data_IF_598806697551
#
_entry.id   IF_598806697551
#
_cell.length_a   1.000
_cell.length_b   1.000
_cell.length_c   1.000
_cell.angle_alpha   90.00
_cell.angle_beta   90.00
_cell.angle_gamma   90.00
#
_symmetry.space_group_name_H-M   'P 1'
#
loop_
_entity.id
_entity.type
_entity.pdbx_description
1 polymer ?
#
# COMPACT_ATOMS: atom_id res chain seq x y z
N UNK A 1 0.55 20.43 9.18
CA UNK A 1 0.08 19.53 8.06
C UNK A 1 -1.45 19.46 7.71
N UNK A 2 -1.96 19.50 6.44
CA UNK A 2 -3.47 19.43 6.13
C UNK A 2 -3.55 17.65 5.88
N UNK A 3 -5.03 17.08 6.59
CA UNK A 3 -5.26 15.97 5.88
C UNK A 3 -5.25 15.88 4.26
N UNK A 4 -6.09 17.01 3.72
CA UNK A 4 -5.96 17.13 2.10
C UNK A 4 -4.98 16.48 1.45
N UNK A 5 -3.59 17.59 2.03
CA UNK A 5 -2.13 17.36 1.61
C UNK A 5 -1.57 16.15 1.45
N UNK A 6 -1.68 15.26 2.84
CA UNK A 6 -1.58 14.12 3.12
C UNK A 6 -2.31 13.04 2.17
N UNK A 7 -3.66 13.13 1.83
CA UNK A 7 -4.02 12.44 1.22
C UNK A 7 -3.77 12.42 -0.62
N UNK A 8 -3.20 13.27 -0.72
CA UNK A 8 -2.86 13.42 -2.32
C UNK A 8 -1.81 13.50 -2.08
N UNK A 9 -0.69 13.21 -1.27
CA UNK A 9 0.65 13.17 -1.20
C UNK A 9 0.56 11.50 -1.27
N UNK A 10 -0.18 10.78 -0.59
CA UNK A 10 -0.06 9.60 -0.85
C UNK A 10 -1.13 9.03 -1.87
N UNK A 11 -1.60 9.62 -2.77
CA UNK A 11 -2.41 8.99 -3.79
C UNK A 11 -0.97 9.50 -4.94
N UNK A 12 -0.39 10.31 -5.18
CA UNK A 12 0.82 10.74 -6.04
C UNK A 12 1.84 9.53 -5.55
N UNK A 13 2.48 9.06 -4.70
CA UNK A 13 3.26 8.24 -3.83
C UNK A 13 2.96 6.71 -4.41
N UNK A 14 1.92 6.15 -4.48
CA UNK A 14 1.12 5.11 -4.72
C UNK A 14 1.57 5.01 -5.85
N UNK A 15 0.70 5.91 -7.35
CA UNK A 15 1.20 5.84 -8.44
C UNK A 15 2.71 5.85 -9.16
N UNK A 16 3.03 6.07 -8.15
CA UNK A 16 4.50 6.07 -8.67
C UNK A 16 5.53 5.37 -8.26
N UNK A 17 5.31 4.59 -6.67
CA UNK A 17 5.66 3.33 -6.61
C UNK A 17 5.00 1.99 -7.01
N UNK A 18 5.34 1.06 -5.66
CA UNK A 18 4.81 -0.10 -6.42
C UNK A 18 3.91 -0.03 -7.71
N UNK A 19 2.84 0.36 -7.40
CA UNK A 19 1.62 0.49 -8.00
C UNK A 19 1.53 0.99 -9.88
N UNK A 20 2.87 1.71 -9.86
CA UNK A 20 3.39 2.37 -11.52
C UNK A 20 4.07 1.19 -12.10
N UNK A 21 4.77 0.62 -11.20
CA UNK A 21 5.57 -0.77 -11.58
C UNK A 21 6.71 -0.07 -12.09
N UNK A 22 7.27 0.93 -11.79
CA UNK A 22 9.29 0.84 -11.61
C UNK A 22 9.88 0.45 -11.03
N UNK A 23 10.40 -0.65 -11.36
CA UNK A 23 11.28 -1.22 -10.63
C UNK A 23 12.82 -1.13 -10.28
N UNK A 24 13.11 -0.52 -11.59
CA UNK A 24 14.56 -0.02 -11.72
C UNK A 24 14.71 1.28 -10.43
N UNK A 25 13.80 1.74 -9.82
CA UNK A 25 13.33 2.68 -8.98
C UNK A 25 14.02 2.37 -7.90
N UNK A 26 13.67 0.88 -7.44
CA UNK A 26 13.69 0.37 -5.96
C UNK A 26 15.08 0.28 -5.87
N UNK A 27 15.49 0.34 -4.51
CA UNK A 27 16.65 0.08 -4.10
C UNK A 27 16.65 -1.29 -2.95
N UNK A 28 17.54 -1.99 -3.20
CA UNK A 28 17.62 -3.19 -2.46
C UNK A 28 18.45 -3.06 -1.29
N UNK A 29 18.08 -3.15 -0.13
CA UNK A 29 18.61 -2.34 1.19
C UNK A 29 19.58 -3.76 1.70
N UNK A 30 20.82 -3.23 2.63
CA UNK A 30 21.64 -4.70 3.28
C UNK A 30 20.85 -5.59 4.44
N UNK A 31 19.75 -5.12 4.54
CA UNK A 31 19.11 -5.93 5.57
C UNK A 31 18.21 -7.07 4.72
N UNK A 32 18.42 -7.24 3.28
CA UNK A 32 17.59 -8.03 2.30
C UNK A 32 16.02 -6.95 2.38
N UNK A 33 15.55 -5.79 2.71
CA UNK A 33 14.33 -5.09 2.33
C UNK A 33 14.54 -5.02 1.11
N UNK A 34 13.40 -4.16 0.37
CA UNK A 34 13.68 -3.30 -1.12
C UNK A 34 12.46 -1.99 -0.35
N UNK A 35 12.99 -0.94 -0.71
CA UNK A 35 12.81 0.25 -0.52
C UNK A 35 12.36 0.87 -2.23
N UNK A 36 11.33 1.65 -2.04
CA UNK A 36 10.73 2.27 -3.04
C UNK A 36 10.10 4.06 -2.61
N UNK A 37 11.54 4.81 -2.56
CA UNK A 37 11.31 6.19 -2.41
C UNK A 37 10.82 6.66 -3.23
N UNK A 38 10.27 7.81 -2.46
CA UNK A 38 9.17 8.85 -3.67
C UNK A 38 9.26 10.12 -2.85
N UNK A 39 9.34 11.49 -3.72
CA UNK A 39 9.75 12.58 -2.60
C UNK A 39 9.03 13.70 -3.69
N UNK A 40 7.82 14.77 -3.35
CA UNK A 40 7.14 15.91 -3.76
C UNK A 40 7.64 16.98 -2.66
N UNK A 41 8.22 18.18 -2.87
CA UNK A 41 8.51 19.28 -2.41
C UNK A 41 8.91 18.52 -1.30
N UNK A 42 7.98 19.05 0.17
CA UNK A 42 8.79 19.02 1.60
C UNK A 42 7.79 17.73 1.85
N UNK A 43 7.17 17.09 1.00
CA UNK A 43 7.33 15.29 1.43
C UNK A 43 7.98 14.41 0.69
N UNK A 44 8.23 13.52 1.70
CA UNK A 44 8.91 11.88 1.54
C UNK A 44 7.97 10.80 1.70
N UNK A 45 8.04 9.87 1.07
CA UNK A 45 7.32 8.62 1.20
C UNK A 45 8.68 7.77 1.17
N UNK A 46 8.69 6.45 2.05
CA UNK A 46 9.38 5.16 2.41
C UNK A 46 8.53 4.08 2.49
N UNK A 47 8.15 3.61 1.52
CA UNK A 47 7.82 2.17 1.22
C UNK A 47 8.83 1.44 1.23
N UNK A 48 8.40 0.21 2.31
CA UNK A 48 9.78 -0.54 2.44
C UNK A 48 9.13 -1.87 2.96
N UNK A 49 9.26 -3.25 2.09
CA UNK A 49 8.93 -4.58 2.37
C UNK A 49 10.42 -5.40 2.55
N UNK A 50 9.73 -6.60 2.59
CA UNK A 50 10.67 -7.72 2.93
C UNK A 50 9.58 -8.59 2.32
N UNK A 51 10.72 -9.62 1.62
CA UNK A 51 10.19 -10.89 1.14
C UNK A 51 10.03 -10.75 -0.45
N UNK A 52 8.45 -10.98 -0.80
CA UNK A 52 7.71 -11.27 -1.88
C UNK A 52 7.13 -11.99 -2.39
N UNK A 53 6.99 -13.27 -1.97
CA UNK A 53 5.64 -13.79 -1.74
C UNK A 53 6.07 -15.03 -0.59
N UNK A 54 5.61 -14.84 0.91
CA UNK A 54 4.94 -13.85 0.81
C UNK A 54 5.71 -12.47 1.51
N UNK A 55 5.14 -11.18 1.79
CA UNK A 55 5.54 -10.30 1.67
C UNK A 55 5.16 -9.19 2.83
N UNK A 56 6.05 -8.55 3.93
CA UNK A 56 5.49 -7.61 4.90
C UNK A 56 6.20 -6.64 4.86
N UNK A 57 6.04 -4.99 4.93
CA UNK A 57 6.34 -4.21 4.93
C UNK A 57 5.56 -2.90 5.18
N UNK A 58 6.17 -1.87 5.48
CA UNK A 58 5.36 -0.54 5.79
C UNK A 58 5.75 0.61 4.24
N UNK A 59 4.52 1.47 4.83
CA UNK A 59 5.09 2.63 4.07
C UNK A 59 5.16 3.72 5.46
N UNK A 60 5.51 4.78 5.10
CA UNK A 60 5.81 5.78 5.99
C UNK A 60 5.99 7.37 5.28
N UNK A 61 5.32 8.25 5.51
CA UNK A 61 4.88 9.41 5.23
C UNK A 61 5.72 10.39 6.03
N UNK A 62 6.31 11.48 5.26
CA UNK A 62 7.29 12.32 5.92
C UNK A 62 6.62 13.58 5.86
N UNK A 63 6.62 14.85 6.70
CA UNK A 63 6.52 15.82 5.62
C UNK A 63 7.82 17.37 6.50
N UNK A 64 8.53 17.66 5.93
CA UNK A 64 9.70 18.42 6.47
C UNK A 64 10.61 17.63 7.19
N UNK A 65 10.76 16.72 6.66
CA UNK A 65 12.03 15.40 7.52
C UNK A 65 10.89 14.52 8.62
N UNK A 66 9.80 15.24 9.27
CA UNK A 66 9.29 13.86 10.04
C UNK A 66 8.60 13.58 9.82
N UNK A 67 8.42 12.04 10.64
CA UNK A 67 7.31 11.38 10.20
C UNK A 67 5.85 11.15 10.54
N UNK A 68 5.18 11.56 9.97
CA UNK A 68 3.54 12.00 10.33
C UNK A 68 2.14 11.01 9.81
N UNK A 69 2.43 10.23 9.23
CA UNK A 69 2.08 9.37 9.09
C UNK A 69 2.17 7.79 8.90
N UNK A 70 1.80 6.54 8.75
CA UNK A 70 2.70 5.12 8.60
C UNK A 70 1.25 4.16 8.43
N UNK A 71 1.67 3.09 7.48
CA UNK A 71 0.93 1.74 7.12
C UNK A 71 2.09 0.70 7.30
N UNK A 72 1.39 -0.13 8.11
CA UNK A 72 2.12 -1.54 7.85
C UNK A 72 1.16 -2.67 7.14
N UNK A 73 1.74 -3.56 6.07
CA UNK A 73 1.37 -4.18 5.95
C UNK A 73 1.82 -5.88 5.86
N UNK A 74 0.95 -6.66 5.49
CA UNK A 74 1.20 -8.66 5.24
C UNK A 74 0.45 -8.79 4.17
N UNK A 75 1.31 -9.19 3.46
CA UNK A 75 -0.16 -10.59 1.91
C UNK A 75 0.61 -11.26 1.70
N UNK A 76 -0.03 -11.94 1.28
CA UNK A 76 0.11 -14.04 0.60
C UNK A 76 -0.83 -14.07 -0.48
N UNK A 77 -0.26 -14.54 -1.74
CA UNK A 77 -0.78 -15.79 -2.35
C UNK A 77 -1.42 -17.06 -1.73
N UNK A 78 -2.21 -17.66 -2.16
CA UNK A 78 -2.69 -19.04 -1.09
C UNK A 78 -2.01 -20.15 -2.21
N UNK A 79 -1.50 -21.24 -1.28
CA UNK A 79 -1.40 -22.36 -2.27
C UNK A 79 -1.58 -22.39 -3.46
N UNK A 80 -0.97 -22.92 -4.53
CA UNK A 80 -1.22 -23.50 -5.87
C UNK A 80 -1.95 -21.88 -7.09
N UNK A 81 -2.08 -21.05 -6.26
CA UNK A 81 -1.90 -19.62 -7.37
C UNK A 81 -0.83 -19.64 -7.81
N UNK A 82 -0.42 -18.79 -8.82
CA UNK A 82 0.52 -18.19 -9.88
C UNK A 82 0.57 -16.38 -8.92
N UNK A 83 1.28 -16.51 -8.51
CA UNK A 83 1.80 -14.87 -7.88
C UNK A 83 1.68 -13.85 -8.98
N UNK A 84 2.13 -13.86 -10.22
CA UNK A 84 2.19 -13.03 -11.20
C UNK A 84 1.04 -12.34 -11.62
N UNK A 85 -0.08 -12.95 -12.04
CA UNK A 85 -1.31 -12.57 -12.21
C UNK A 85 -1.77 -12.15 -11.33
N UNK A 86 -2.30 -12.49 -9.81
CA UNK A 86 -2.35 -11.64 -8.81
C UNK A 86 -1.79 -10.04 -8.65
N UNK A 87 -0.79 -10.27 -8.50
CA UNK A 87 -0.07 -9.09 -8.27
C UNK A 87 0.00 -8.30 -9.59
N UNK A 88 -0.18 -8.62 -10.90
CA UNK A 88 -0.90 -7.80 -12.04
C UNK A 88 -2.49 -7.32 -11.70
N UNK A 89 -3.51 -7.89 -10.82
CA UNK A 89 -4.44 -7.83 -10.37
C UNK A 89 -4.40 -6.30 -9.66
N UNK A 90 -3.45 -6.97 -8.50
CA UNK A 90 -3.14 -5.72 -7.33
C UNK A 90 -2.73 -4.73 -7.70
N UNK A 91 -1.59 -4.29 -8.47
CA UNK A 91 -1.37 -3.30 -9.44
C UNK A 91 -2.62 -2.65 -9.59
N UNK A 92 -3.24 -2.91 -10.51
CA UNK A 92 -4.49 -2.36 -11.27
C UNK A 92 -5.17 -1.54 -9.98
N UNK A 93 -5.66 -2.15 -8.87
CA UNK A 93 -6.48 -2.09 -8.01
C UNK A 93 -5.56 -0.70 -7.39
N UNK A 94 -4.53 -0.93 -6.75
CA UNK A 94 -4.01 0.23 -6.28
C UNK A 94 -3.74 1.55 -7.01
N UNK A 95 -3.34 1.58 -8.46
CA UNK A 95 -3.53 2.64 -9.30
C UNK A 95 -5.20 3.27 -8.93
N UNK A 96 -6.28 2.45 -8.88
CA UNK A 96 -7.62 2.91 -8.87
C UNK A 96 -7.63 3.17 -7.10
N UNK A 97 -6.70 3.44 -6.31
CA UNK A 97 -6.90 4.09 -4.89
C UNK A 97 -7.95 5.51 -5.14
N UNK A 98 -9.03 5.33 -3.59
CA UNK A 98 -10.06 6.02 -3.85
C UNK A 98 -9.73 7.84 -3.32
N UNK A 99 -9.75 8.42 -3.64
CA UNK A 99 -9.24 9.82 -2.66
C UNK A 99 -9.31 10.47 -1.75
N UNK A 100 -10.54 9.81 -0.93
CA UNK A 100 -11.29 10.12 0.55
C UNK A 100 -10.71 8.98 1.53
N UNK A 101 -10.12 7.71 0.94
CA UNK A 101 -9.66 7.06 1.71
C UNK A 101 -8.18 6.24 0.97
N UNK A 102 -7.29 6.67 0.92
CA UNK A 102 -6.45 6.37 -0.03
C UNK A 102 -5.11 5.52 0.55
N UNK A 103 -5.39 4.44 0.96
CA UNK A 103 -5.07 3.41 1.77
C UNK A 103 -4.35 2.34 0.96
N UNK A 104 -5.32 1.95 0.21
CA UNK A 104 -4.96 0.92 -0.63
C UNK A 104 -6.05 1.03 -2.29
N UNK A 105 -6.30 -0.40 -2.86
CA UNK A 105 -6.94 -0.08 -3.63
C UNK A 105 -8.92 0.02 -3.64
N UNK A 106 -9.61 0.31 -4.65
CA UNK A 106 -11.04 0.48 -4.39
C UNK A 106 -11.80 -0.60 -3.72
N UNK A 107 -13.10 -0.52 -3.16
CA UNK A 107 -13.66 -1.50 -2.74
C UNK A 107 -13.69 -2.20 -3.59
N UNK A 108 -14.14 -2.21 -4.81
CA UNK A 108 -14.05 -3.32 -6.27
C UNK A 108 -13.24 -2.89 -7.31
N UNK A 109 -12.75 -3.69 -7.57
CA UNK A 109 -12.08 -3.90 -9.28
C UNK A 109 -12.00 -5.48 -9.68
N UNK A 110 -12.77 -5.08 -11.16
CA UNK A 110 -12.31 -6.71 -11.62
C UNK A 110 -11.66 -5.81 -12.58
N UNK A 111 -10.83 -7.16 -13.51
CA UNK A 111 -10.02 -7.35 -13.94
C UNK A 111 -10.10 -9.09 -15.07
N UNK A 112 -10.79 -9.07 -16.42
CA UNK A 112 -10.93 -10.12 -16.25
C UNK A 112 -11.71 -11.60 -15.49
N UNK A 113 -11.45 -12.12 -15.39
CA UNK A 113 -11.92 -13.12 -14.01
C UNK A 113 -11.80 -12.53 -12.73
N UNK A 114 -10.71 -12.36 -12.81
CA UNK A 114 -10.15 -11.68 -11.28
C UNK A 114 -11.14 -10.54 -10.60
N UNK A 115 -11.43 -10.66 -9.23
CA UNK A 115 -12.36 -9.58 -8.26
C UNK A 115 -11.14 -9.44 -7.60
N UNK A 116 -10.83 -7.94 -7.24
CA UNK A 116 -10.55 -7.46 -6.37
C UNK A 116 -11.36 -6.72 -5.21
N UNK A 117 -11.77 -7.50 -3.84
CA UNK A 117 -12.11 -6.51 -3.02
C UNK A 117 -11.31 -6.13 -1.69
N UNK A 118 -11.47 -4.75 -1.61
CA UNK A 118 -11.13 -4.10 -0.12
C UNK A 118 -12.40 -3.72 0.51
N UNK A 119 -11.91 -4.06 1.95
CA UNK A 119 -12.83 -3.68 2.82
C UNK A 119 -11.79 -2.62 4.18
N UNK A 120 -12.17 -1.67 4.48
CA UNK A 120 -11.55 -0.98 5.53
C UNK A 120 -12.62 -0.31 6.66
N UNK A 121 -12.17 -0.48 7.90
CA UNK A 121 -13.02 0.69 9.01
C UNK A 121 -11.36 1.83 9.43
N UNK A 122 -12.13 3.30 10.03
CA UNK A 122 -11.85 3.92 10.35
C UNK A 122 -11.71 4.72 8.83
N UNK A 123 -10.43 5.61 9.69
CA UNK A 123 -9.94 7.14 8.93
C UNK A 123 -8.74 7.25 8.72
N UNK A 124 -8.28 8.60 7.48
CA UNK A 124 -6.94 8.30 7.33
C UNK A 124 -5.60 8.50 8.70
N UNK A 125 -6.93 8.91 9.76
CA UNK A 125 -6.15 8.89 11.03
C UNK A 125 -5.64 7.85 12.10
N UNK A 126 -6.43 6.65 11.81
CA UNK A 126 -6.24 5.20 12.57
C UNK A 126 -7.52 4.64 11.54
N UNK A 127 -7.07 3.46 11.06
CA UNK A 127 -8.12 2.69 10.35
C UNK A 127 -6.92 1.41 10.25
N UNK A 128 -7.88 0.25 9.64
CA UNK A 128 -7.61 -0.95 9.19
C UNK A 128 -8.26 -1.63 8.01
N UNK A 129 -7.40 -2.12 7.41
CA UNK A 129 -8.18 -3.30 6.42
C UNK A 129 -7.69 -4.50 5.88
N UNK A 130 -8.29 -5.13 4.54
CA UNK A 130 -8.11 -6.20 4.46
C UNK A 130 -8.74 -6.30 2.92
N UNK A 131 -7.68 -6.92 1.92
CA UNK A 131 -7.61 -7.28 0.58
C UNK A 131 -7.98 -8.25 0.38
N UNK A 132 -8.60 -8.63 -0.87
CA UNK A 132 -8.88 -10.42 -1.34
C UNK A 132 -8.75 -10.21 -3.15
N UNK A 133 -8.37 -11.12 -3.50
CA UNK A 133 -8.32 -11.08 -4.54
C UNK A 133 -8.60 -13.05 -5.02
N UNK A 134 -10.05 -13.09 -5.75
CA UNK A 134 -10.58 -13.82 -6.03
C UNK A 134 -10.64 -14.22 -7.60
N UNK A 135 -10.41 -15.56 -8.29
CA UNK A 135 -10.70 -15.84 -9.53
C UNK A 135 -12.17 -17.26 -9.49
N UNK A 136 -13.61 -16.88 -10.05
CA UNK A 136 -14.16 -18.39 -10.44
C UNK A 136 -14.50 -18.95 -8.85
N UNK A 137 -14.54 -17.69 -7.94
CA UNK A 137 -15.37 -17.74 -6.42
C UNK A 137 -13.88 -18.56 -5.34
N UNK A 138 -12.69 -19.07 -6.08
CA UNK A 138 -11.81 -18.80 -4.78
C UNK A 138 -10.70 -17.76 -4.70
N UNK A 139 -10.53 -18.24 -3.17
CA UNK A 139 -9.06 -16.82 -3.07
C UNK A 139 -8.15 -17.30 -3.53
N UNK A 140 -7.74 -16.27 -4.38
CA UNK A 140 -6.40 -16.58 -4.47
C UNK A 140 -5.12 -15.67 -3.59
N UNK A 141 -5.56 -14.47 -2.96
CA UNK A 141 -4.79 -13.96 -2.07
C UNK A 141 -5.16 -12.81 -1.10
N UNK A 142 -4.72 -12.21 -0.49
CA UNK A 142 -4.95 -11.54 0.85
C UNK A 142 -3.98 -10.58 1.70
N UNK A 143 -4.25 -9.79 1.55
CA UNK A 143 -3.32 -9.12 2.88
C UNK A 143 -4.28 -7.63 3.94
N UNK A 144 -3.46 -8.11 4.92
CA UNK A 144 -4.27 -7.34 5.77
C UNK A 144 -2.77 -5.99 5.88
N UNK A 145 -3.56 -4.71 5.98
CA UNK A 145 -3.33 -3.41 6.73
C UNK A 145 -3.53 -2.84 7.78
N UNK A 146 -2.89 -1.88 8.42
CA UNK A 146 -2.96 -1.03 9.44
C UNK A 146 -2.64 0.25 9.30
N UNK A 147 -3.04 1.32 9.50
CA UNK A 147 -2.49 2.89 10.05
C UNK A 147 -2.77 3.91 10.48
N UNK A 148 -2.00 5.00 10.74
CA UNK A 148 -3.04 6.24 11.12
C UNK A 148 -1.63 6.96 10.81
N UNK A 149 -2.01 8.43 11.82
CA UNK A 149 -1.23 9.36 12.05
C UNK A 149 0.29 8.89 13.26
N UNK A 150 1.06 9.43 13.17
CA UNK A 150 1.93 9.06 14.61
C UNK A 150 2.71 10.32 14.70
N UNK A 151 2.96 10.22 15.98
CA UNK A 151 3.24 11.54 16.30
C UNK A 151 2.98 12.69 16.81
N UNK A 152 1.70 12.64 17.18
CA UNK A 152 0.39 13.51 17.14
C UNK A 152 0.52 14.02 19.02
N UNK A 153 0.86 13.41 19.71
CA UNK A 153 1.20 13.57 21.16
C UNK A 153 2.71 12.97 21.70
N UNK A 154 3.64 13.84 22.56
CA UNK A 154 4.48 13.34 23.74
C UNK A 154 4.20 11.91 23.91
N UNK A 155 4.82 11.00 23.53
CA UNK A 155 4.90 9.50 23.93
C UNK A 155 5.70 9.23 25.06
N UNK A 156 7.33 9.92 24.61
CA UNK A 156 8.46 9.14 25.40
C UNK A 156 9.41 10.85 25.11
#
# INVERSE_FOLDING_TARGET
MNLSDLRQFLIDSNKAGYAGGEEKKWIKEADHSTTIPYEKGDWKLHDNFFGGEPYGGREVAFYHDKPVWMMTYYGWVKPGAAADPVYAVLRGALMRMPKKYPFRGPKKFVQGDYRYTNSWDGKLERFSGHEIITRKGKILYEAYYRGGLVDQRTGV
#
